data_IF_303499607763
#
_entry.id   IF_303499607763
#
_cell.length_a   1.000
_cell.length_b   1.000
_cell.length_c   1.000
_cell.angle_alpha   90.00
_cell.angle_beta   90.00
_cell.angle_gamma   90.00
#
_symmetry.space_group_name_H-M   'P 1'
#
loop_
_entity.id
_entity.type
_entity.pdbx_description
1 polymer ?
#
# COMPACT_ATOMS: atom_id res chain seq x y z
N UNK A 1 -15.66 -11.91 4.21
CA UNK A 1 -14.89 -12.46 5.51
C UNK A 1 -13.33 -11.73 5.72
N UNK A 2 -12.94 -10.96 6.67
CA UNK A 2 -11.49 -10.80 6.29
C UNK A 2 -10.61 -11.04 7.76
N UNK A 3 -10.10 -11.99 8.33
CA UNK A 3 -9.89 -12.52 9.61
C UNK A 3 -8.43 -11.58 9.28
N UNK A 4 -7.91 -11.15 11.06
CA UNK A 4 -7.02 -10.00 11.50
C UNK A 4 -6.13 -11.54 12.23
N UNK A 5 -4.94 -11.76 11.82
CA UNK A 5 -4.19 -12.46 13.16
C UNK A 5 -3.19 -11.06 13.55
N UNK A 6 -3.04 -11.38 14.72
CA UNK A 6 -1.96 -10.47 15.40
C UNK A 6 -1.40 -11.39 16.02
N UNK A 7 0.78 -11.51 15.52
CA UNK A 7 1.14 -12.69 16.45
C UNK A 7 2.35 -11.57 16.41
N UNK A 8 2.93 -12.07 17.99
CA UNK A 8 4.21 -10.94 19.04
C UNK A 8 4.93 -12.27 18.55
N UNK A 9 5.95 -11.89 17.91
CA UNK A 9 7.39 -12.46 18.24
C UNK A 9 8.02 -11.77 18.98
N UNK A 10 8.29 -12.59 19.81
CA UNK A 10 9.83 -12.58 21.16
C UNK A 10 9.43 -14.22 21.82
N UNK A 11 10.67 -14.39 21.85
CA UNK A 11 11.16 -15.80 22.60
C UNK A 11 10.85 -16.44 23.67
N UNK A 12 9.37 -16.65 23.27
CA UNK A 12 8.38 -17.38 24.66
C UNK A 12 7.61 -18.02 23.58
N UNK A 13 7.26 -19.36 24.51
CA UNK A 13 6.68 -20.43 23.64
C UNK A 13 5.17 -20.05 23.27
N UNK A 14 5.10 -20.63 21.94
CA UNK A 14 3.75 -20.65 21.22
C UNK A 14 2.69 -20.99 22.02
N UNK A 15 1.73 -20.15 22.90
CA UNK A 15 0.40 -20.34 23.99
C UNK A 15 -0.40 -19.40 23.38
N UNK A 16 -0.24 -18.69 22.79
CA UNK A 16 -1.27 -17.06 22.69
C UNK A 16 -1.21 -16.92 21.52
N UNK A 17 -2.71 -17.03 20.86
CA UNK A 17 -3.21 -16.52 19.83
C UNK A 17 -4.49 -15.86 20.28
N UNK A 18 -4.95 -14.70 19.71
CA UNK A 18 -6.25 -14.41 19.79
C UNK A 18 -6.72 -14.03 18.23
N UNK A 19 -7.47 -15.04 17.39
CA UNK A 19 -8.13 -15.23 16.66
C UNK A 19 -9.30 -14.55 16.52
N UNK A 20 -9.50 -13.53 15.82
CA UNK A 20 -10.83 -12.46 15.87
C UNK A 20 -11.49 -12.77 14.48
N UNK A 21 -12.85 -13.80 14.07
CA UNK A 21 -13.26 -13.63 13.18
C UNK A 21 -14.12 -12.96 12.56
N UNK A 22 -14.11 -11.98 11.92
CA UNK A 22 -14.69 -11.08 11.15
C UNK A 22 -16.12 -11.41 9.49
N UNK A 23 -16.95 -11.12 10.40
CA UNK A 23 -18.30 -10.82 9.20
C UNK A 23 -18.78 -9.61 8.84
N UNK A 24 -18.49 -8.90 7.43
CA UNK A 24 -18.12 -8.13 7.08
C UNK A 24 -19.72 -7.44 6.88
N UNK A 25 -21.00 -7.00 7.76
CA UNK A 25 -21.98 -6.77 7.45
C UNK A 25 -22.19 -5.56 8.50
N UNK A 26 -22.83 -4.00 7.79
CA UNK A 26 -22.69 -2.93 8.55
C UNK A 26 -22.55 -2.48 10.18
N UNK A 27 -22.36 -1.56 10.56
CA UNK A 27 -22.29 -0.61 11.41
C UNK A 27 -21.92 -0.80 13.36
N UNK A 28 -21.14 -1.43 13.41
CA UNK A 28 -20.53 -1.68 14.56
C UNK A 28 -19.78 -0.64 15.39
N UNK A 29 -20.17 0.16 16.13
CA UNK A 29 -19.98 1.13 17.34
C UNK A 29 -19.09 0.34 18.47
N UNK A 30 -19.27 -1.31 18.75
CA UNK A 30 -18.40 -1.68 19.35
C UNK A 30 -17.25 -2.33 18.88
N UNK A 31 -17.21 -2.30 17.58
CA UNK A 31 -15.55 -2.79 17.08
C UNK A 31 -15.09 -1.69 17.26
N UNK A 32 -14.99 -0.10 17.63
CA UNK A 32 -14.01 0.64 17.85
C UNK A 32 -13.83 0.60 19.63
N UNK A 33 -14.82 0.44 20.51
CA UNK A 33 -14.73 0.00 21.57
C UNK A 33 -13.78 -1.55 21.87
N UNK A 34 -14.47 -2.45 20.94
CA UNK A 34 -13.34 -3.47 21.29
C UNK A 34 -11.43 -3.47 20.72
N UNK A 35 -11.43 -2.48 19.76
CA UNK A 35 -10.63 -1.61 19.15
C UNK A 35 -9.51 -1.43 20.12
N UNK A 36 -9.89 -0.35 20.51
CA UNK A 36 -9.69 0.67 21.85
C UNK A 36 -9.54 0.10 23.05
N UNK A 37 -10.19 -0.91 23.40
CA UNK A 37 -9.68 -2.09 24.36
C UNK A 37 -8.45 -2.47 24.47
N UNK A 38 -8.39 -3.25 23.19
CA UNK A 38 -7.59 -4.69 22.58
C UNK A 38 -6.26 -3.29 22.83
N UNK A 39 -6.00 -2.18 21.87
CA UNK A 39 -5.27 -0.82 21.70
C UNK A 39 -4.98 -0.58 23.41
N UNK A 40 -5.54 -0.45 24.37
CA UNK A 40 -5.07 -0.10 25.40
C UNK A 40 -4.60 -0.96 26.46
N UNK A 41 -5.00 -2.19 26.28
CA UNK A 41 -4.54 -3.61 26.69
C UNK A 41 -3.10 -3.88 25.96
N UNK A 42 -2.89 -3.75 24.57
CA UNK A 42 -1.55 -3.77 24.24
C UNK A 42 -0.51 -2.47 24.56
N UNK A 43 -0.85 -1.67 24.58
CA UNK A 43 -0.11 -0.30 25.38
C UNK A 43 0.36 -0.32 26.66
N UNK A 44 -1.10 -1.20 27.41
CA UNK A 44 -0.97 -1.25 29.29
C UNK A 44 0.78 -2.00 29.31
N UNK A 45 0.50 -2.77 28.44
CA UNK A 45 1.32 -4.13 28.65
C UNK A 45 2.60 -3.67 27.65
N UNK A 46 2.55 -2.88 27.16
CA UNK A 46 4.10 -2.31 26.33
C UNK A 46 4.75 -1.00 27.12
N UNK A 47 3.90 -0.82 28.02
CA UNK A 47 4.35 0.71 29.13
C UNK A 47 5.24 -0.08 30.03
N UNK A 48 4.67 -1.22 31.02
CA UNK A 48 5.21 -2.39 31.88
C UNK A 48 6.11 -3.07 31.73
N UNK A 49 6.52 -3.34 30.32
CA UNK A 49 7.57 -4.08 30.05
C UNK A 49 8.84 -3.03 29.38
N UNK A 50 10.15 -2.26 29.66
CA UNK A 50 11.23 -2.27 29.62
C UNK A 50 11.56 -2.46 28.40
N UNK A 51 11.28 -1.94 26.98
CA UNK A 51 12.27 -1.73 25.89
C UNK A 51 12.32 -3.17 25.39
N UNK A 52 11.18 -3.58 24.92
CA UNK A 52 11.31 -4.31 24.12
C UNK A 52 10.63 -3.90 22.50
N UNK A 53 11.58 -4.03 21.62
CA UNK A 53 11.55 -3.83 19.97
C UNK A 53 9.93 -4.91 19.61
N UNK A 54 8.71 -4.79 19.30
CA UNK A 54 7.94 -5.70 19.14
C UNK A 54 7.59 -5.30 18.03
N UNK A 55 8.10 -6.21 17.02
CA UNK A 55 7.52 -5.73 15.23
C UNK A 55 6.03 -6.80 15.49
N UNK A 56 5.19 -5.63 14.95
CA UNK A 56 3.91 -6.42 14.82
C UNK A 56 3.91 -6.47 13.02
N UNK A 57 3.76 -7.32 12.47
CA UNK A 57 4.30 -7.93 11.02
C UNK A 57 2.40 -7.86 10.60
N UNK A 58 1.95 -7.39 9.67
CA UNK A 58 0.58 -7.41 9.54
C UNK A 58 0.76 -8.51 8.27
N UNK A 59 0.27 -9.53 8.71
CA UNK A 59 -0.10 -10.72 7.23
C UNK A 59 -1.26 -10.30 6.94
N UNK A 60 -1.24 -9.62 5.40
CA UNK A 60 -2.51 -9.54 4.57
C UNK A 60 -2.98 -11.43 4.55
N UNK A 61 -3.72 -11.54 4.85
CA UNK A 61 -4.85 -12.64 4.54
C UNK A 61 -5.08 -12.54 3.12
N UNK A 62 -4.30 -12.63 2.13
CA UNK A 62 -4.68 -12.21 0.50
C UNK A 62 -6.00 -13.58 0.15
N UNK A 63 -7.21 -12.94 -0.21
CA UNK A 63 -8.07 -14.33 -0.32
C UNK A 63 -7.64 -14.88 -1.92
N UNK A 64 -6.85 -15.97 -1.51
CA UNK A 64 -6.29 -16.64 -2.50
C UNK A 64 -7.35 -17.56 -2.98
N UNK A 65 -7.63 -17.37 -4.85
CA UNK A 65 -8.24 -17.95 -5.50
C UNK A 65 -8.47 -19.72 -5.81
N UNK A 66 -9.31 -20.28 -5.88
CA UNK A 66 -9.63 -21.32 -5.58
C UNK A 66 -7.79 -21.89 -6.63
N UNK A 67 -7.94 -21.60 -7.72
CA UNK A 67 -7.14 -22.00 -8.57
C UNK A 67 -5.57 -22.04 -7.80
N UNK A 68 -5.41 -20.91 -7.30
CA UNK A 68 -4.00 -20.58 -6.32
C UNK A 68 -4.00 -21.57 -5.03
N UNK A 69 -4.96 -22.23 -4.68
CA UNK A 69 -4.94 -23.10 -3.30
C UNK A 69 -4.63 -24.58 -4.48
N UNK A 70 -5.51 -24.86 -5.14
CA UNK A 70 -4.76 -26.24 -5.91
C UNK A 70 -3.78 -26.21 -6.49
N UNK A 71 -2.98 -25.16 -6.80
CA UNK A 71 -1.68 -25.00 -7.18
C UNK A 71 -0.88 -24.72 -5.75
N UNK A 72 -1.04 -24.62 -4.59
CA UNK A 72 -0.12 -24.92 -3.64
C UNK A 72 -0.23 -26.50 -2.83
N UNK A 73 -1.23 -26.89 -2.95
CA UNK A 73 -1.96 -28.12 -2.27
C UNK A 73 -1.15 -28.93 -3.18
N UNK A 74 -1.15 -28.69 -4.58
CA UNK A 74 -0.44 -30.07 -5.53
C UNK A 74 0.92 -30.27 -5.65
N UNK A 75 1.68 -28.55 -5.32
CA UNK A 75 3.44 -28.31 -4.91
C UNK A 75 3.45 -29.43 -3.75
N UNK A 76 2.51 -29.32 -2.66
CA UNK A 76 2.92 -29.65 -1.34
C UNK A 76 2.54 -31.61 -0.98
N UNK A 77 1.50 -31.45 -2.33
CA UNK A 77 1.36 -33.29 -2.52
C UNK A 77 2.75 -33.31 -2.61
N UNK A 78 3.02 -33.38 -3.73
CA UNK A 78 4.64 -33.77 -4.71
C UNK A 78 5.71 -33.66 -3.37
N UNK A 79 5.97 -32.65 -2.59
CA UNK A 79 6.72 -32.31 -1.96
C UNK A 79 7.91 -31.50 -2.96
N UNK A 80 7.98 -30.80 -3.90
CA UNK A 80 8.32 -30.25 -5.20
C UNK A 80 8.48 -28.58 -4.22
N UNK A 81 10.06 -28.23 -4.50
CA UNK A 81 10.85 -26.54 -4.68
C UNK A 81 10.40 -26.10 -5.45
N UNK A 82 9.94 -24.96 -5.68
CA UNK A 82 9.83 -23.91 -6.55
C UNK A 82 11.05 -24.34 -7.74
N UNK A 83 12.14 -24.70 -6.82
CA UNK A 83 13.03 -24.42 -8.16
C UNK A 83 13.38 -26.12 -8.73
N UNK A 84 12.80 -27.16 -8.52
CA UNK A 84 12.10 -28.39 -8.99
C UNK A 84 11.10 -28.09 -9.92
N UNK A 85 10.13 -27.28 -9.57
CA UNK A 85 8.78 -27.03 -10.37
C UNK A 85 9.86 -26.01 -11.72
N UNK A 86 10.20 -25.41 -12.02
CA UNK A 86 10.80 -24.84 -12.50
C UNK A 86 12.30 -25.47 -13.21
N UNK A 87 12.64 -26.21 -13.24
CA UNK A 87 13.33 -26.97 -13.75
C UNK A 87 12.64 -28.32 -14.66
N UNK A 88 11.37 -29.04 -14.09
CA UNK A 88 10.30 -29.78 -14.56
C UNK A 88 9.50 -29.15 -15.14
N UNK A 89 9.10 -28.25 -14.84
CA UNK A 89 8.00 -27.57 -15.61
C UNK A 89 8.12 -26.63 -17.08
N UNK A 90 9.71 -26.20 -16.64
CA UNK A 90 9.93 -25.00 -17.79
C UNK A 90 9.30 -23.58 -16.97
N UNK A 91 8.36 -23.45 -15.96
CA UNK A 91 8.31 -21.87 -15.40
C UNK A 91 9.20 -21.44 -14.76
N UNK A 92 9.31 -20.15 -14.63
CA UNK A 92 9.92 -19.40 -13.81
C UNK A 92 9.47 -18.82 -12.32
N UNK A 93 10.44 -19.19 -11.60
CA UNK A 93 9.99 -19.39 -10.18
C UNK A 93 8.92 -18.38 -9.71
N UNK A 94 9.55 -16.76 -10.03
CA UNK A 94 8.43 -15.96 -10.11
C UNK A 94 7.34 -15.76 -10.40
N UNK A 95 6.88 -16.25 -11.42
CA UNK A 95 6.05 -17.40 -12.22
C UNK A 95 4.94 -17.68 -11.51
N UNK A 96 5.74 -18.65 -10.96
CA UNK A 96 5.29 -19.76 -10.06
C UNK A 96 4.39 -19.41 -8.93
N UNK A 97 5.16 -18.23 -8.49
CA UNK A 97 5.30 -18.10 -6.91
C UNK A 97 3.75 -16.71 -6.97
N UNK A 98 3.75 -16.25 -8.29
CA UNK A 98 2.91 -15.11 -8.86
C UNK A 98 1.25 -15.67 -8.71
N UNK A 99 1.17 -17.39 -9.49
CA UNK A 99 0.01 -17.71 -9.34
C UNK A 99 -0.35 -18.25 -8.14
N UNK A 100 0.66 -18.94 -6.99
CA UNK A 100 0.02 -18.91 -5.61
C UNK A 100 -0.56 -17.95 -4.57
N UNK A 101 0.02 -16.74 -5.26
CA UNK A 101 -0.04 -15.62 -4.65
C UNK A 101 -1.85 -15.35 -5.71
N UNK A 102 -2.63 -15.63 -6.33
CA UNK A 102 -3.78 -15.10 -7.06
C UNK A 102 -3.94 -14.43 -8.41
N UNK A 103 -2.18 -14.38 -8.79
CA UNK A 103 -2.37 -13.90 -10.26
C UNK A 103 -3.17 -15.08 -11.27
N UNK A 104 -3.49 -14.44 -11.94
CA UNK A 104 -4.35 -15.56 -13.33
C UNK A 104 -3.09 -15.85 -14.33
N UNK A 105 -2.54 -17.17 -14.66
CA UNK A 105 -2.15 -17.57 -15.55
C UNK A 105 -2.37 -17.14 -16.92
N UNK A 106 -1.63 -17.16 -18.02
CA UNK A 106 -1.88 -16.88 -19.08
C UNK A 106 -2.91 -18.01 -19.96
N UNK A 107 -3.59 -17.90 -20.83
CA UNK A 107 -4.34 -18.89 -21.78
C UNK A 107 -2.59 -19.87 -22.05
N UNK A 108 -1.84 -19.28 -22.56
CA UNK A 108 -0.49 -20.29 -23.26
C UNK A 108 -0.32 -21.27 -22.12
N UNK A 109 -0.15 -20.61 -20.40
CA UNK A 109 0.11 -21.37 -19.85
C UNK A 109 -0.72 -22.78 -19.35
N UNK A 110 -2.18 -22.64 -19.68
CA UNK A 110 -3.11 -23.70 -19.09
C UNK A 110 -2.74 -25.14 -19.18
N UNK A 111 -2.61 -25.47 -20.34
CA UNK A 111 -1.91 -26.56 -20.81
C UNK A 111 -1.01 -27.42 -19.89
N UNK A 112 0.19 -26.71 -19.67
CA UNK A 112 0.82 -27.22 -18.43
C UNK A 112 0.35 -27.32 -17.40
N UNK A 113 -0.36 -26.00 -16.74
CA UNK A 113 -1.05 -26.07 -15.20
C UNK A 113 -1.90 -27.30 -15.55
N UNK A 114 -2.76 -27.74 -16.23
CA UNK A 114 -4.04 -28.70 -16.31
C UNK A 114 -2.63 -30.17 -16.16
N UNK A 115 -1.35 -30.31 -16.86
CA UNK A 115 -0.86 -31.94 -17.06
C UNK A 115 -0.32 -31.78 -15.01
N UNK A 116 -0.29 -30.41 -14.66
CA UNK A 116 0.73 -30.43 -13.88
C UNK A 116 -0.91 -30.49 -12.33
N UNK A 117 -1.84 -30.23 -12.43
CA UNK A 117 -2.79 -30.42 -11.56
C UNK A 117 -3.58 -31.32 -12.10
N UNK A 118 -3.48 -32.17 -13.17
CA UNK A 118 -4.15 -33.84 -13.77
C UNK A 118 -5.64 -33.00 -13.47
N UNK A 119 -6.43 -32.17 -14.64
CA UNK A 119 -7.34 -31.49 -14.63
C UNK A 119 -7.37 -31.39 -15.79
N UNK A 120 -8.51 -31.31 -16.88
CA UNK A 120 -8.69 -30.41 -18.11
C UNK A 120 -8.24 -29.12 -18.27
N UNK A 121 -7.61 -28.91 -19.61
CA UNK A 121 -7.41 -27.40 -19.65
C UNK A 121 -9.02 -26.65 -19.93
N UNK A 122 -9.47 -27.31 -19.80
CA UNK A 122 -11.35 -25.86 -19.72
C UNK A 122 -11.43 -25.99 -18.39
N UNK A 123 -11.33 -27.15 -17.52
CA UNK A 123 -11.07 -26.65 -15.84
C UNK A 123 -10.12 -25.61 -15.34
N UNK A 124 -9.01 -25.62 -15.72
CA UNK A 124 -7.98 -24.77 -15.53
C UNK A 124 -8.40 -23.07 -16.38
N UNK A 125 -9.08 -23.03 -17.57
CA UNK A 125 -9.70 -21.70 -18.23
C UNK A 125 -10.93 -21.39 -17.10
N UNK A 126 -11.74 -22.56 -17.03
CA UNK A 126 -12.84 -22.21 -15.58
C UNK A 126 -12.11 -21.50 -14.43
N UNK A 127 -11.90 -21.92 -13.84
CA UNK A 127 -10.68 -21.29 -12.73
C UNK A 127 -10.22 -20.79 -12.68
N UNK A 128 -9.18 -20.15 -13.95
CA UNK A 128 -8.64 -18.54 -14.28
C UNK A 128 -9.63 -17.69 -14.49
N UNK A 129 -11.20 -18.01 -14.96
CA UNK A 129 -11.88 -16.81 -15.20
C UNK A 129 -12.68 -16.60 -13.67
N UNK A 130 -12.80 -17.67 -12.80
CA UNK A 130 -13.13 -17.10 -11.34
C UNK A 130 -12.02 -16.76 -10.77
N UNK A 131 -10.81 -16.95 -10.88
CA UNK A 131 -9.81 -16.64 -10.41
C UNK A 131 -9.83 -14.81 -11.02
N UNK A 132 -10.06 -14.42 -12.41
CA UNK A 132 -10.18 -13.24 -12.88
C UNK A 132 -11.45 -11.88 -11.71
N UNK A 133 -12.40 -12.99 -11.94
CA UNK A 133 -13.11 -11.95 -11.07
C UNK A 133 -13.17 -12.26 -9.62
N UNK A 134 -12.70 -12.98 -9.15
CA UNK A 134 -12.73 -12.80 -7.73
C UNK A 134 -11.15 -11.92 -7.04
N UNK A 135 -10.46 -11.92 -8.56
CA UNK A 135 -9.28 -10.45 -7.89
C UNK A 135 -8.71 -9.16 -8.25
N UNK A 136 -10.28 -8.67 -8.11
CA UNK A 136 -10.84 -7.20 -8.10
C UNK A 136 -9.37 -6.59 -7.53
N UNK A 137 -8.53 -5.61 -7.77
CA UNK A 137 -7.22 -5.23 -7.33
C UNK A 137 -7.65 -4.37 -6.60
N UNK A 138 -6.85 -5.37 -5.10
CA UNK A 138 -6.84 -4.35 -4.07
C UNK A 138 -5.54 -3.36 -4.24
N UNK A 139 -5.24 -3.37 -5.20
CA UNK A 139 -4.31 -1.94 -5.63
C UNK A 139 -5.11 -1.08 -5.47
N UNK A 140 -5.27 0.00 -4.76
CA UNK A 140 -5.86 1.38 -4.74
C UNK A 140 -5.47 1.89 -5.69
N UNK A 141 -5.89 2.66 -6.36
CA UNK A 141 -5.34 3.27 -7.26
C UNK A 141 -4.67 4.54 -7.26
N UNK A 142 -3.32 5.00 -7.95
CA UNK A 142 -2.37 5.67 -8.02
C UNK A 142 -3.16 6.82 -7.96
N UNK A 143 -4.22 7.80 -6.60
CA UNK A 143 -4.81 9.00 -7.19
C UNK A 143 -2.99 9.96 -7.22
N UNK A 144 -2.15 9.98 -7.26
CA UNK A 144 -1.34 11.44 -7.27
C UNK A 144 -0.64 11.98 -6.09
N UNK A 145 -0.02 12.64 -5.96
CA UNK A 145 0.05 13.86 -4.56
C UNK A 145 -0.71 14.62 -4.23
N UNK A 146 -1.22 14.52 -2.63
CA UNK A 146 -1.98 15.46 -2.82
C UNK A 146 -2.06 16.60 -2.76
N UNK A 147 -3.30 17.76 -3.35
CA UNK A 147 -2.99 18.92 -3.53
C UNK A 147 -3.19 19.36 -2.08
N UNK A 148 -2.55 20.32 -1.45
CA UNK A 148 -2.59 21.03 -0.16
C UNK A 148 -3.06 22.44 -0.34
N UNK A 149 -2.59 23.45 -1.63
CA UNK A 149 -2.39 24.79 -1.58
C UNK A 149 -2.71 24.87 -2.85
N UNK A 150 -3.69 26.19 -2.86
CA UNK A 150 -4.31 27.25 -4.01
C UNK A 150 -3.71 28.12 -4.08
N UNK A 151 -3.27 28.74 -5.33
CA UNK A 151 -2.98 30.45 -5.41
C UNK A 151 -4.25 31.11 -5.56
N UNK A 152 -4.31 32.55 -4.48
CA UNK A 152 -5.52 33.19 -4.31
C UNK A 152 -5.31 34.31 -4.90
N UNK A 153 -6.53 34.86 -5.67
CA UNK A 153 -6.06 36.04 -6.48
C UNK A 153 -5.31 37.14 -6.93
N UNK A 154 -5.16 37.47 -5.52
CA UNK A 154 -4.39 37.97 -5.17
C UNK A 154 -2.44 37.55 -5.06
N UNK A 155 -2.48 36.37 -5.52
CA UNK A 155 -1.26 35.92 -6.62
C UNK A 155 -0.47 35.12 -5.19
N UNK A 156 -1.47 35.39 -3.76
CA UNK A 156 -0.52 34.82 -2.98
C UNK A 156 -1.16 33.26 -2.82
N UNK A 157 -0.12 32.24 -1.71
CA UNK A 157 -0.88 31.18 -1.87
C UNK A 157 -1.48 30.54 -0.20
N UNK A 158 -2.51 29.79 -0.15
CA UNK A 158 -3.34 29.48 0.77
C UNK A 158 -2.97 27.84 0.81
N UNK A 159 -3.02 27.38 2.10
CA UNK A 159 -2.98 26.24 2.28
C UNK A 159 -4.15 25.39 3.09
N UNK A 160 -5.03 24.57 2.84
CA UNK A 160 -5.53 23.87 3.49
C UNK A 160 -5.43 22.77 4.39
N UNK A 161 -5.99 22.17 5.44
CA UNK A 161 -5.06 21.45 6.54
C UNK A 161 -5.58 19.71 6.16
N UNK A 162 -6.81 19.55 5.37
CA UNK A 162 -7.25 18.80 4.52
C UNK A 162 -6.83 18.95 3.12
N UNK A 163 -6.28 17.59 1.83
CA UNK A 163 -5.97 17.71 0.96
C UNK A 163 -7.82 17.74 0.01
N UNK A 164 -7.38 18.52 -0.71
CA UNK A 164 -8.62 18.85 -1.76
C UNK A 164 -8.71 17.89 -2.48
N UNK A 165 -7.77 17.54 -3.12
CA UNK A 165 -7.51 16.48 -4.44
C UNK A 165 -6.42 15.87 -4.24
N UNK A 166 -6.29 15.26 -5.81
CA UNK A 166 -4.88 14.48 -6.28
C UNK A 166 -4.07 15.27 -7.26
N UNK A 167 -3.09 14.88 -7.96
CA UNK A 167 -2.52 15.93 -8.76
C UNK A 167 -1.47 14.75 -9.02
N UNK A 168 -1.27 14.22 -10.40
CA UNK A 168 -0.11 13.23 -10.96
C UNK A 168 0.59 14.25 -11.39
N UNK A 169 2.36 14.07 -11.68
CA UNK A 169 2.76 12.43 -11.04
C UNK A 169 2.17 12.38 -9.48
N UNK A 170 2.33 11.06 -9.32
CA UNK A 170 2.60 10.59 -7.52
C UNK A 170 4.36 10.90 -7.53
N UNK A 171 4.43 12.09 -6.44
CA UNK A 171 6.05 12.41 -6.31
C UNK A 171 6.04 12.09 -4.74
N UNK A 172 7.21 11.35 -4.57
CA UNK A 172 7.58 10.74 -3.44
C UNK A 172 7.97 11.71 -2.60
N UNK A 173 6.91 11.84 -1.06
CA UNK A 173 7.20 12.99 -0.13
C UNK A 173 6.94 14.67 -0.53
N UNK A 174 6.29 14.21 -1.98
CA UNK A 174 5.76 15.64 -2.55
C UNK A 174 4.27 16.38 -2.19
N UNK A 175 3.90 17.03 -2.12
CA UNK A 175 2.17 17.34 -2.16
C UNK A 175 2.49 18.56 -3.38
N UNK A 176 1.23 18.75 -4.02
CA UNK A 176 1.33 19.46 -4.63
C UNK A 176 0.58 21.00 -4.66
N UNK A 177 0.32 22.02 -5.19
CA UNK A 177 -0.04 23.15 -5.18
C UNK A 177 -1.12 23.67 -6.40
N UNK A 178 -1.80 24.26 -6.51
CA UNK A 178 -2.41 24.82 -8.07
C UNK A 178 -2.29 26.13 -8.23
N UNK A 179 -1.73 26.23 -8.83
CA UNK A 179 -1.08 28.09 -9.48
C UNK A 179 -1.50 28.52 -10.85
N UNK A 180 -2.15 29.70 -11.36
CA UNK A 180 -2.29 29.56 -12.56
C UNK A 180 -3.11 28.72 -13.55
N UNK A 181 -4.00 27.54 -12.83
CA UNK A 181 -4.58 26.37 -13.97
C UNK A 181 -3.62 25.28 -13.53
N UNK A 182 -2.45 25.47 -13.27
CA UNK A 182 -1.45 23.92 -13.18
C UNK A 182 -1.00 23.68 -11.79
N UNK A 183 -0.47 22.29 -12.24
CA UNK A 183 0.14 21.95 -10.40
C UNK A 183 1.94 22.39 -10.36
N UNK A 184 2.14 22.41 -9.55
CA UNK A 184 3.83 22.93 -8.81
C UNK A 184 3.66 21.49 -7.70
N UNK A 185 4.40 20.83 -8.05
CA UNK A 185 4.47 19.37 -6.72
C UNK A 185 5.77 20.37 -5.92
N UNK A 186 5.66 19.93 -4.75
CA UNK A 186 6.38 20.08 -3.94
C UNK A 186 6.99 19.56 -3.00
N UNK A 187 8.48 19.67 -2.63
CA UNK A 187 8.91 18.54 -1.54
C UNK A 187 9.38 19.44 0.12
N UNK A 188 8.63 18.90 0.85
CA UNK A 188 9.21 19.87 2.30
C UNK A 188 10.27 18.94 2.83
N UNK A 189 10.74 17.98 1.91
CA UNK A 189 11.92 17.26 2.98
C UNK A 189 13.19 17.74 2.26
N UNK A 190 13.34 18.38 1.26
CA UNK A 190 14.78 18.57 0.42
C UNK A 190 14.99 20.32 0.59
N UNK A 191 16.47 20.26 0.89
CA UNK A 191 17.11 21.43 1.16
C UNK A 191 17.36 22.30 0.32
N UNK A 192 16.89 23.92 0.03
CA UNK A 192 16.60 24.14 -1.07
C UNK A 192 18.42 24.90 -0.88
N UNK A 193 18.69 25.11 -2.59
CA UNK A 193 19.67 25.32 -3.35
C UNK A 193 19.88 26.96 -4.24
N UNK A 194 20.60 27.60 -4.28
CA UNK A 194 20.73 28.79 -5.23
C UNK A 194 19.88 28.83 -6.40
N UNK A 195 18.88 29.79 -6.44
CA UNK A 195 18.43 29.51 -7.54
C UNK A 195 16.72 28.80 -7.95
N UNK A 196 16.76 27.43 -6.40
CA UNK A 196 15.87 27.15 -6.49
C UNK A 196 14.41 27.96 -6.55
N UNK A 197 12.90 27.84 -7.14
CA UNK A 197 11.78 28.14 -7.15
C UNK A 197 11.65 27.46 -5.55
N UNK A 198 10.70 28.19 -4.40
CA UNK A 198 10.64 27.38 -3.47
C UNK A 198 9.43 27.89 -2.82
N UNK A 199 8.60 27.52 -2.14
CA UNK A 199 7.00 27.86 -1.25
C UNK A 199 7.73 28.29 -0.04
N UNK A 200 7.39 29.34 0.78
CA UNK A 200 7.55 30.11 1.63
C UNK A 200 6.14 29.84 2.38
N UNK A 201 6.40 28.84 3.51
CA UNK A 201 5.20 28.91 4.21
C UNK A 201 4.60 29.23 5.57
N UNK A 202 3.89 30.16 5.97
CA UNK A 202 3.63 30.68 6.98
C UNK A 202 3.20 30.00 7.87
N UNK A 203 3.03 30.17 9.28
CA UNK A 203 2.61 29.45 10.31
C UNK A 203 1.08 29.38 10.25
N UNK A 204 0.37 30.64 9.77
CA UNK A 204 -0.97 30.67 9.74
C UNK A 204 -1.94 30.02 7.87
N UNK A 205 -0.70 29.06 7.69
CA UNK A 205 -1.35 28.50 6.66
C UNK A 205 -1.06 29.00 5.30
N UNK A 206 -0.69 30.74 5.33
CA UNK A 206 -0.87 31.52 4.17
C UNK A 206 0.93 30.91 3.76
N UNK A 207 0.81 31.72 1.91
CA UNK A 207 2.50 31.45 1.50
C UNK A 207 2.69 32.39 0.32
N UNK A 208 3.46 32.23 -0.26
CA UNK A 208 4.49 32.58 -1.07
C UNK A 208 5.54 31.54 -2.03
N UNK A 209 5.39 31.95 -3.22
CA UNK A 209 6.37 31.36 -4.21
C UNK A 209 7.58 32.46 -4.54
N UNK A 210 8.71 32.31 -4.19
CA UNK A 210 10.05 33.13 -4.29
C UNK A 210 11.09 32.02 -4.70
N UNK A 211 12.65 32.56 -5.34
CA UNK A 211 13.29 31.96 -5.26
C UNK A 211 14.27 32.28 -4.96
N UNK A 212 15.48 30.77 -3.99
CA UNK A 212 16.10 30.94 -3.10
C UNK A 212 17.07 31.50 -3.66
N UNK A 213 17.68 32.40 -2.62
CA UNK A 213 17.85 32.33 -1.08
C UNK A 213 16.81 33.29 -0.60
N UNK A 214 16.07 33.39 0.34
CA UNK A 214 14.68 33.98 0.91
C UNK A 214 15.31 34.68 2.39
N UNK A 215 14.87 35.53 2.79
CA UNK A 215 14.64 35.69 4.35
C UNK A 215 13.51 35.10 4.62
N UNK A 216 13.83 33.79 5.14
CA UNK A 216 12.30 33.14 5.38
C UNK A 216 11.83 33.45 7.11
N UNK A 217 12.99 33.99 8.14
CA UNK A 217 12.81 34.46 9.23
C UNK A 217 12.23 32.60 10.03
N UNK A 218 10.91 32.81 10.89
CA UNK A 218 9.96 31.30 10.92
C UNK A 218 9.39 30.58 10.51
N UNK A 219 9.54 30.63 8.93
CA UNK A 219 8.62 30.43 8.32
C UNK A 219 9.39 29.38 8.14
N UNK A 220 8.47 28.06 7.11
CA UNK A 220 8.81 27.10 6.59
C UNK A 220 9.45 26.97 4.98
N UNK A 221 10.24 26.49 4.87
CA UNK A 221 10.70 26.80 2.84
C UNK A 221 10.48 25.63 2.98
N UNK A 222 9.80 25.07 1.12
CA UNK A 222 9.95 24.02 0.70
C UNK A 222 10.40 23.82 -0.55
N UNK A 223 10.71 23.02 -1.30
CA UNK A 223 11.34 23.03 -2.75
C UNK A 223 10.24 22.86 -3.61
N UNK A 224 10.03 23.33 -5.07
CA UNK A 224 9.46 22.83 -6.15
C UNK A 224 9.73 22.32 -6.65
N UNK A 225 9.85 20.58 -7.17
CA UNK A 225 10.66 19.95 -7.70
C UNK A 225 10.15 19.85 -9.09
N UNK A 226 8.79 20.13 -9.04
CA UNK A 226 8.17 19.27 -10.52
C UNK A 226 6.99 20.77 -10.90
N UNK A 227 6.82 21.27 -12.15
CA UNK A 227 6.27 22.19 -12.53
C UNK A 227 5.55 21.36 -13.87
N UNK A 228 4.39 21.23 -13.62
CA UNK A 228 3.21 21.11 -14.84
C UNK A 228 3.46 21.99 -16.21
N UNK A 229 4.40 21.83 -17.09
CA UNK A 229 4.57 22.32 -18.79
C UNK A 229 3.71 22.23 -19.14
N UNK A 230 2.83 23.55 -19.96
CA UNK A 230 2.16 23.24 -21.44
C UNK A 230 2.72 22.22 -22.46
#
# INVERSE_FOLDING_TARGET
MVTFLIVSESNFRFRDFIILPFRGDESNWWLDSLLTKVYKFVMSYLVTKKRQKVKFKFVEVVRVSRLSKMIEQEQSRRGLTEREISTRWGWGQQTFNTWKKGSVPRPKMYKGLADFLRVSTDDIALLAKEASVSTGSTKLPNLGSPIYGRQTPDGSLMFDDEAIGFAQPNTKGCYAIRTGGHHLWVNPNLRPVAGNLVVVRNQDGTGELAEWPVDAGKCSVHVVVLKEMV
#
